data_IF_501817861848
#
_entry.id   IF_501817861848
#
_cell.length_a   1.000
_cell.length_b   1.000
_cell.length_c   1.000
_cell.angle_alpha   90.00
_cell.angle_beta   90.00
_cell.angle_gamma   90.00
#
_symmetry.space_group_name_H-M   'P 1'
#
loop_
_entity.id
_entity.type
_entity.pdbx_description
1 polymer ?
#
# COMPACT_ATOMS: atom_id res chain seq x y z
N UNK A 1 -29.20 -20.79 -30.60
CA UNK A 1 -28.55 -20.48 -29.46
C UNK A 1 -27.75 -19.78 -28.93
N UNK A 2 -27.45 -18.92 -28.52
CA UNK A 2 -28.07 -18.73 -27.00
C UNK A 2 -26.27 -17.87 -26.28
N UNK A 3 -25.92 -16.66 -26.93
CA UNK A 3 -25.07 -15.94 -26.24
C UNK A 3 -25.01 -15.24 -25.14
N UNK A 4 -24.27 -16.95 -23.91
CA UNK A 4 -24.02 -16.34 -22.56
C UNK A 4 -23.37 -15.19 -22.10
N UNK A 5 -23.15 -14.09 -23.04
CA UNK A 5 -22.30 -12.87 -22.29
C UNK A 5 -23.42 -12.29 -23.11
N UNK A 6 -24.80 -11.72 -22.14
CA UNK A 6 -25.13 -10.81 -22.07
C UNK A 6 -24.38 -10.51 -20.51
N UNK A 7 -23.72 -9.20 -21.05
CA UNK A 7 -23.55 -8.31 -20.09
C UNK A 7 -24.43 -8.02 -19.31
N UNK A 8 -24.01 -8.78 -17.87
CA UNK A 8 -24.43 -8.10 -16.55
C UNK A 8 -24.55 -6.79 -16.93
N UNK A 9 -25.29 -6.01 -16.71
CA UNK A 9 -25.38 -4.32 -16.49
C UNK A 9 -25.00 -4.35 -15.34
N UNK A 10 -23.51 -4.58 -15.23
CA UNK A 10 -22.91 -4.21 -13.94
C UNK A 10 -23.40 -2.83 -13.39
N UNK A 11 -23.96 -2.51 -12.13
CA UNK A 11 -24.19 -1.13 -11.48
C UNK A 11 -23.40 -0.79 -11.37
N UNK A 12 -23.43 0.57 -11.90
CA UNK A 12 -22.20 1.62 -11.53
C UNK A 12 -21.20 1.55 -10.05
N UNK A 13 -20.17 1.37 -10.26
CA UNK A 13 -19.70 1.81 -8.87
C UNK A 13 -19.58 2.79 -8.12
N UNK A 14 -20.68 3.01 -7.00
CA UNK A 14 -21.17 4.40 -6.29
C UNK A 14 -19.41 4.95 -5.26
N UNK A 15 -18.59 3.91 -5.18
CA UNK A 15 -17.45 4.44 -4.24
C UNK A 15 -16.22 4.20 -4.72
N UNK A 16 -14.89 5.15 -4.17
CA UNK A 16 -14.12 5.47 -4.63
C UNK A 16 -12.44 4.31 -3.95
N UNK A 17 -12.73 3.68 -3.43
CA UNK A 17 -11.93 2.58 -2.75
C UNK A 17 -11.83 1.61 -4.52
N UNK A 18 -10.54 1.18 -4.80
CA UNK A 18 -9.95 -0.11 -6.00
C UNK A 18 -10.54 -0.95 -6.23
N UNK A 19 -10.73 -1.62 -7.18
CA UNK A 19 -10.94 -3.25 -6.77
C UNK A 19 -9.38 -4.22 -6.52
N UNK A 20 -8.12 -2.90 -7.58
CA UNK A 20 -7.05 -3.63 -6.90
C UNK A 20 -5.88 -2.35 -6.90
N UNK A 21 -5.37 -2.50 -5.34
CA UNK A 21 -4.79 -1.62 -4.69
C UNK A 21 -3.21 -2.58 -4.99
N UNK A 22 -2.23 -1.78 -5.80
CA UNK A 22 -1.15 -1.77 -5.62
C UNK A 22 0.24 -1.10 -5.11
N UNK A 23 0.86 -1.56 -4.04
CA UNK A 23 1.70 -0.45 -3.43
C UNK A 23 3.41 -1.29 -4.18
N UNK A 24 4.29 -0.20 -4.49
CA UNK A 24 5.48 -0.24 -5.39
C UNK A 24 7.03 0.21 -4.50
N UNK A 25 7.06 -0.53 -4.05
CA UNK A 25 8.57 0.66 -3.10
C UNK A 25 10.07 0.22 -4.31
N UNK A 26 10.63 1.33 -3.80
CA UNK A 26 11.35 2.13 -5.13
C UNK A 26 12.70 1.79 -4.08
N UNK A 27 13.69 0.49 -3.71
CA UNK A 27 14.37 0.64 -3.09
C UNK A 27 16.00 1.17 -3.78
N UNK A 28 16.84 2.36 -3.50
CA UNK A 28 18.07 2.23 -4.19
C UNK A 28 19.05 1.36 -3.80
N UNK A 29 19.81 1.58 -4.94
CA UNK A 29 20.96 0.26 -4.60
C UNK A 29 21.93 0.37 -3.89
N UNK A 30 22.55 1.79 -4.43
CA UNK A 30 22.98 2.69 -3.81
C UNK A 30 22.96 3.94 -2.53
N UNK A 31 24.14 3.98 -1.67
CA UNK A 31 23.87 5.10 -0.59
C UNK A 31 24.65 6.39 -0.86
N UNK A 32 24.93 6.95 -1.82
CA UNK A 32 25.14 7.90 -2.73
C UNK A 32 24.18 8.19 -3.94
N UNK A 33 23.72 9.57 -3.75
CA UNK A 33 23.20 10.04 -4.53
C UNK A 33 21.61 10.85 -4.51
N UNK A 34 21.21 11.40 -5.05
CA UNK A 34 19.59 12.00 -4.42
C UNK A 34 19.14 12.23 -5.75
N UNK A 35 19.57 11.30 -7.09
CA UNK A 35 18.95 11.40 -8.02
C UNK A 35 17.91 10.15 -8.52
N UNK A 36 17.14 10.04 -8.77
CA UNK A 36 15.63 9.37 -9.28
C UNK A 36 16.30 8.56 -10.34
N UNK A 37 17.45 8.78 -10.94
CA UNK A 37 17.63 7.76 -12.08
C UNK A 37 18.58 7.03 -11.52
N UNK A 38 18.89 6.50 -10.38
CA UNK A 38 19.75 5.10 -9.92
C UNK A 38 18.68 4.15 -9.86
N UNK A 39 19.73 2.84 -10.06
CA UNK A 39 19.31 1.86 -10.24
C UNK A 39 18.50 1.42 -8.63
N UNK A 40 17.39 0.68 -8.96
CA UNK A 40 16.82 0.50 -7.45
C UNK A 40 16.17 -1.24 -7.70
N UNK A 41 15.64 -1.43 -7.08
CA UNK A 41 15.33 -2.82 -6.53
C UNK A 41 13.98 -2.70 -6.39
N UNK A 42 12.98 -2.93 -7.08
CA UNK A 42 11.59 -2.89 -7.03
C UNK A 42 10.91 -3.97 -6.23
N UNK A 43 9.66 -3.71 -5.12
CA UNK A 43 9.04 -4.76 -4.68
C UNK A 43 7.33 -4.03 -4.61
N UNK A 44 6.75 -4.77 -5.76
CA UNK A 44 5.15 -4.69 -5.63
C UNK A 44 4.78 -5.51 -5.67
N UNK A 45 3.47 -4.65 -4.44
CA UNK A 45 2.38 -6.12 -3.54
C UNK A 45 1.38 -5.27 -4.65
N UNK A 46 0.58 -6.48 -4.41
CA UNK A 46 -0.97 -6.86 -5.65
C UNK A 46 -1.63 -7.13 -4.05
N UNK A 47 -3.31 -5.90 -3.83
CA UNK A 47 -3.85 -6.91 -3.44
C UNK A 47 -5.30 -6.10 -3.87
N UNK A 48 -6.21 -7.59 -3.66
CA UNK A 48 -7.47 -7.15 -4.41
C UNK A 48 -8.31 -7.20 -3.11
N UNK A 49 -9.22 -6.53 -3.38
CA UNK A 49 -10.50 -6.17 -2.30
C UNK A 49 -11.15 -7.23 -2.35
N UNK A 50 -11.10 -7.46 -0.41
CA UNK A 50 -12.31 -8.64 -0.32
C UNK A 50 -13.78 -8.51 -0.55
N UNK A 51 -14.63 -9.17 -0.58
CA UNK A 51 -15.86 -9.46 -0.95
C UNK A 51 -16.54 -8.82 0.06
N UNK A 52 -16.33 -8.94 1.88
CA UNK A 52 -16.98 -8.23 2.76
C UNK A 52 -16.96 -6.52 2.43
N UNK A 53 -14.97 -6.01 2.54
CA UNK A 53 -15.41 -5.20 2.27
C UNK A 53 -16.16 -4.24 0.98
N UNK A 54 -16.23 -4.66 0.02
CA UNK A 54 -16.90 -4.64 -0.91
C UNK A 54 -18.75 -4.50 -0.51
N UNK A 55 -19.17 -5.37 0.53
CA UNK A 55 -20.39 -5.51 0.91
C UNK A 55 -20.50 -4.36 2.14
N UNK A 56 -19.48 -3.81 2.67
CA UNK A 56 -19.88 -2.82 3.14
C UNK A 56 -19.85 -1.64 2.49
N UNK A 57 -18.66 -1.51 1.41
CA UNK A 57 -19.05 -0.35 0.41
C UNK A 57 -20.44 0.31 0.02
N UNK A 58 -20.96 -1.14 -0.79
CA UNK A 58 -21.76 -1.33 -1.44
C UNK A 58 -23.24 -0.68 -0.25
N UNK A 59 -23.42 -1.02 1.20
CA UNK A 59 -24.38 -0.80 2.11
C UNK A 59 -23.81 0.68 2.37
N UNK A 60 -22.96 1.14 3.21
CA UNK A 60 -22.89 2.82 3.00
C UNK A 60 -22.96 3.68 1.97
N UNK A 61 -22.75 3.42 0.92
CA UNK A 61 -23.17 4.09 -0.28
C UNK A 61 -24.13 3.60 -1.30
N UNK A 62 -25.67 2.71 -0.72
CA UNK A 62 -26.66 3.03 -0.77
C UNK A 62 -27.38 3.95 -0.93
N UNK A 63 -28.10 3.85 -1.77
CA UNK A 63 -29.50 5.23 -1.84
C UNK A 63 -30.10 5.08 -0.71
N UNK A 64 -30.36 5.99 0.31
CA UNK A 64 -31.30 6.34 1.40
C UNK A 64 -32.63 6.33 0.99
N UNK A 65 -33.28 5.19 0.96
CA UNK A 65 -34.87 5.02 0.95
C UNK A 65 -35.16 5.46 2.60
N UNK A 66 -36.40 5.87 2.33
CA UNK A 66 -37.07 6.83 3.55
C UNK A 66 -37.36 5.94 4.96
N UNK A 67 -36.56 5.10 4.29
CA UNK A 67 -36.62 3.91 5.79
C UNK A 67 -35.44 4.08 6.77
N UNK A 68 -35.26 3.71 8.00
CA UNK A 68 -33.86 3.88 8.57
C UNK A 68 -33.27 2.65 8.27
N UNK A 69 -31.94 3.24 7.98
CA UNK A 69 -30.71 2.03 7.30
C UNK A 69 -30.52 1.27 8.49
N UNK A 70 -30.91 0.03 8.26
CA UNK A 70 -29.87 -1.12 9.00
C UNK A 70 -28.65 -0.97 8.12
N UNK A 71 -27.76 0.03 8.78
CA UNK A 71 -26.28 0.00 8.78
C UNK A 71 -25.85 -0.80 9.51
N UNK A 72 -24.87 -1.67 9.37
CA UNK A 72 -24.47 -2.62 10.03
C UNK A 72 -24.25 -1.84 11.09
N UNK A 73 -24.44 -2.44 12.47
CA UNK A 73 -24.17 -1.57 13.48
C UNK A 73 -23.44 -0.67 13.84
N UNK A 74 -23.39 0.72 13.61
CA UNK A 74 -22.42 1.90 13.92
C UNK A 74 -21.50 1.50 15.09
N UNK A 75 -21.57 0.76 15.38
CA UNK A 75 -20.58 0.53 16.75
C UNK A 75 -19.72 -0.90 15.34
N UNK A 76 -19.50 -0.88 14.70
CA UNK A 76 -19.00 -2.00 14.28
C UNK A 76 -17.64 -1.20 13.16
N UNK A 77 -16.26 -1.57 13.83
CA UNK A 77 -15.20 -0.64 13.55
C UNK A 77 -14.76 -0.63 12.53
N UNK A 78 -15.18 -2.18 11.83
CA UNK A 78 -14.84 -2.51 10.27
C UNK A 78 -15.41 -1.60 9.69
N UNK A 79 -16.43 -1.06 9.80
CA UNK A 79 -17.40 0.15 8.95
C UNK A 79 -16.67 1.38 8.69
N UNK A 80 -16.08 1.99 9.62
CA UNK A 80 -15.82 3.32 10.10
C UNK A 80 -13.93 3.00 9.23
N UNK A 81 -13.35 1.70 9.60
CA UNK A 81 -12.37 1.13 8.54
C UNK A 81 -12.61 1.28 7.34
N UNK A 82 -13.75 0.79 6.36
CA UNK A 82 -14.10 1.10 5.66
C UNK A 82 -14.28 2.41 4.66
N UNK A 83 -14.79 3.24 5.47
CA UNK A 83 -15.15 4.73 5.54
C UNK A 83 -14.01 5.37 5.05
N UNK A 84 -13.09 5.27 6.24
CA UNK A 84 -11.56 5.90 6.21
C UNK A 84 -10.59 5.50 5.07
N UNK A 85 -10.93 4.21 4.52
CA UNK A 85 -10.05 3.60 2.97
C UNK A 85 -10.64 4.19 2.16
N UNK A 86 -12.03 4.47 2.05
CA UNK A 86 -12.74 4.87 0.87
C UNK A 86 -12.70 6.52 0.68
N UNK A 87 -12.55 6.99 1.47
CA UNK A 87 -12.84 8.53 1.67
C UNK A 87 -10.79 8.63 1.26
N UNK A 88 -10.41 8.01 1.91
CA UNK A 88 -8.65 8.13 1.31
C UNK A 88 -8.43 7.86 0.23
N UNK A 89 -9.33 6.85 -0.88
CA UNK A 89 -9.18 6.45 -2.10
C UNK A 89 -9.61 7.99 -3.03
N UNK A 90 -10.57 8.56 -2.29
CA UNK A 90 -11.11 9.88 -2.62
C UNK A 90 -10.31 11.06 -2.56
N UNK A 91 -9.99 11.56 -1.75
CA UNK A 91 -9.23 13.04 -1.51
C UNK A 91 -7.69 12.44 -1.86
N UNK A 92 -6.55 11.56 -1.27
CA UNK A 92 -5.48 11.81 -1.24
C UNK A 92 -5.06 11.80 -2.75
N UNK A 93 -5.60 11.70 -3.69
CA UNK A 93 -4.64 12.15 -5.26
C UNK A 93 -4.83 13.42 -5.88
N UNK A 94 -5.90 14.63 -4.87
CA UNK A 94 -5.77 16.03 -4.80
C UNK A 94 -5.40 16.42 -3.58
N UNK A 95 -5.65 15.52 -2.51
CA UNK A 95 -5.18 16.77 -0.97
C UNK A 95 -3.82 15.87 -0.49
N UNK A 96 -2.30 16.52 -0.23
CA UNK A 96 -1.42 16.29 -0.10
C UNK A 96 -1.72 15.77 1.48
N UNK A 97 -2.40 16.40 2.21
CA UNK A 97 -2.83 16.29 3.83
C UNK A 97 -3.34 14.88 4.38
N UNK A 98 -4.42 14.18 2.83
CA UNK A 98 -4.69 13.02 2.99
C UNK A 98 -3.82 12.12 2.79
N UNK A 99 -2.94 12.15 1.30
CA UNK A 99 -2.03 11.12 1.08
C UNK A 99 -0.87 10.99 2.06
N UNK A 100 -0.59 12.34 2.98
CA UNK A 100 0.23 11.75 4.30
C UNK A 100 -0.08 11.03 5.02
N UNK A 101 -1.43 10.38 5.37
CA UNK A 101 -1.98 9.52 6.08
C UNK A 101 -1.38 8.06 5.65
N UNK A 102 -0.90 8.11 4.11
CA UNK A 102 -0.53 6.53 4.40
C UNK A 102 1.17 6.04 4.49
N UNK A 103 0.85 5.26 5.37
CA UNK A 103 2.04 4.74 6.23
C UNK A 103 2.55 2.94 5.79
N UNK A 104 3.89 2.97 5.65
CA UNK A 104 4.47 1.83 5.70
C UNK A 104 4.96 0.95 7.00
N UNK A 105 4.70 -0.09 7.50
CA UNK A 105 5.11 -0.75 8.62
C UNK A 105 6.07 -1.67 8.37
N UNK A 106 7.36 -1.75 8.03
CA UNK A 106 8.06 -2.48 7.82
C UNK A 106 8.71 -3.40 9.11
N UNK A 107 8.33 -4.53 9.55
CA UNK A 107 8.38 -5.27 10.75
C UNK A 107 9.47 -6.79 10.04
N UNK A 108 10.53 -6.90 11.07
CA UNK A 108 11.35 -7.88 10.88
C UNK A 108 11.35 -8.99 11.57
N UNK A 109 10.86 -10.19 11.27
CA UNK A 109 10.42 -11.21 11.85
C UNK A 109 11.43 -12.44 12.73
N UNK A 110 12.86 -12.18 12.07
CA UNK A 110 13.80 -12.60 12.74
C UNK A 110 14.94 -11.74 12.97
N UNK A 111 14.74 -10.83 13.28
CA UNK A 111 15.45 -9.99 13.84
C UNK A 111 17.09 -10.00 14.57
N UNK A 112 16.83 -10.56 15.73
CA UNK A 112 17.96 -11.29 16.80
C UNK A 112 18.87 -12.32 16.18
N UNK A 113 18.53 -12.77 15.23
CA UNK A 113 19.20 -13.89 14.25
C UNK A 113 20.43 -13.44 13.15
N UNK A 114 19.72 -12.52 12.69
CA UNK A 114 20.30 -11.33 11.64
C UNK A 114 21.30 -10.02 12.18
N UNK A 115 21.65 -10.75 13.29
CA UNK A 115 23.01 -9.66 13.87
C UNK A 115 22.80 -8.05 13.58
N UNK A 116 21.97 -7.56 13.03
CA UNK A 116 21.64 -6.23 12.45
C UNK A 116 22.31 -5.08 13.58
N UNK A 117 22.77 -3.95 13.62
CA UNK A 117 23.50 -3.13 14.39
C UNK A 117 22.02 -2.15 14.93
N UNK A 118 22.25 -2.29 16.60
CA UNK A 118 21.01 -2.00 16.90
C UNK A 118 20.48 -0.83 16.88
N UNK A 119 21.11 0.61 16.02
CA UNK A 119 20.48 1.59 15.44
C UNK A 119 19.30 1.25 14.23
N UNK A 120 19.40 0.26 13.59
CA UNK A 120 18.52 -0.62 12.64
C UNK A 120 17.62 -1.27 13.24
N UNK A 121 17.63 -1.81 14.09
CA UNK A 121 16.59 -2.73 15.08
C UNK A 121 15.63 -2.15 15.92
N UNK A 122 15.65 -0.87 15.69
CA UNK A 122 14.53 0.51 16.23
C UNK A 122 14.16 0.41 15.51
N UNK A 123 13.98 0.39 14.28
CA UNK A 123 13.08 0.35 12.99
C UNK A 123 11.53 -0.25 12.56
N UNK A 124 12.44 -1.94 12.83
CA UNK A 124 11.24 -2.65 12.87
C UNK A 124 9.98 -2.35 13.69
N UNK A 125 8.98 -2.68 13.27
CA UNK A 125 7.38 -2.36 13.47
C UNK A 125 7.18 -0.91 13.78
N UNK A 126 7.97 0.05 13.43
CA UNK A 126 8.12 1.56 13.18
C UNK A 126 7.15 1.98 12.24
N UNK A 127 5.54 2.75 12.03
CA UNK A 127 5.29 3.04 10.86
C UNK A 127 6.73 4.30 10.02
N UNK A 128 7.04 3.95 8.99
CA UNK A 128 7.28 5.15 8.32
C UNK A 128 6.77 6.15 7.46
N UNK A 129 6.94 7.22 7.59
CA UNK A 129 5.92 8.08 7.25
C UNK A 129 6.15 8.52 5.87
N UNK A 130 5.36 8.62 4.55
CA UNK A 130 4.98 8.78 3.41
C UNK A 130 4.48 10.79 3.04
N UNK A 131 5.72 11.47 4.06
CA UNK A 131 5.26 12.86 3.95
C UNK A 131 5.05 13.66 2.95
N UNK A 132 5.76 13.46 1.63
CA UNK A 132 6.25 14.65 1.17
C UNK A 132 5.42 14.05 -0.76
N UNK A 133 4.48 14.24 -0.91
CA UNK A 133 3.24 13.99 -2.40
C UNK A 133 4.45 14.23 -3.15
N UNK A 134 4.82 13.33 -4.27
CA UNK A 134 5.59 13.56 -5.47
C UNK A 134 6.45 13.62 -4.91
N UNK A 135 7.43 12.93 -4.01
CA UNK A 135 8.92 13.15 -3.94
C UNK A 135 9.06 11.71 -3.03
N UNK A 136 8.10 11.59 -1.84
CA UNK A 136 8.71 9.96 -1.41
C UNK A 136 7.28 8.65 -1.79
N UNK A 137 6.32 9.55 -2.11
CA UNK A 137 5.42 8.94 -2.37
C UNK A 137 4.44 9.35 -3.51
N UNK A 138 4.09 8.42 -4.35
CA UNK A 138 3.53 9.45 -5.84
C UNK A 138 2.09 8.06 -5.89
N UNK A 139 0.66 8.45 -6.29
CA UNK A 139 -0.16 7.78 -6.06
C UNK A 139 -0.72 8.52 -7.83
N UNK A 140 -0.93 7.12 -7.97
CA UNK A 140 -1.86 6.77 -9.68
C UNK A 140 -2.74 6.28 -9.28
N UNK A 141 -4.17 6.73 -10.21
CA UNK A 141 -5.49 6.38 -9.97
C UNK A 141 -6.30 5.60 -11.67
N UNK A 142 -6.04 4.59 -11.84
CA UNK A 142 -7.15 3.92 -12.85
C UNK A 142 -8.48 3.89 -12.96
N UNK A 143 -9.11 4.55 -13.00
CA UNK A 143 -10.77 4.29 -12.92
C UNK A 143 -11.44 3.30 -14.01
N UNK A 144 -10.55 3.14 -14.87
CA UNK A 144 -11.39 2.32 -16.10
C UNK A 144 -11.04 0.62 -16.03
N UNK A 145 -11.40 -0.40 -16.66
CA UNK A 145 -11.43 -1.50 -16.07
C UNK A 145 -10.29 -2.19 -16.46
N UNK A 146 -9.20 -2.60 -15.90
CA UNK A 146 -9.14 -2.75 -14.28
C UNK A 146 -9.19 -1.70 -13.41
N UNK A 147 -9.94 -1.58 -12.34
CA UNK A 147 -9.98 0.19 -11.32
C UNK A 147 -8.86 -0.69 -10.38
N UNK A 148 -8.01 0.38 -11.19
CA UNK A 148 -6.49 0.26 -9.72
C UNK A 148 -5.75 1.27 -9.37
N UNK A 149 -5.41 1.25 -8.45
CA UNK A 149 -5.05 2.58 -7.58
C UNK A 149 -3.49 1.88 -6.93
N UNK A 150 -2.25 2.86 -7.48
CA UNK A 150 -0.98 2.50 -7.35
C UNK A 150 -0.37 3.54 -6.07
N UNK A 151 0.18 3.08 -5.50
CA UNK A 151 1.09 3.96 -4.52
C UNK A 151 2.16 3.51 -4.34
N UNK A 152 3.37 4.00 -5.42
CA UNK A 152 4.62 4.32 -5.14
C UNK A 152 5.70 5.19 -3.83
N UNK A 153 6.33 4.34 -3.26
CA UNK A 153 7.10 4.62 -2.30
C UNK A 153 8.65 4.67 -2.59
N UNK A 154 9.10 6.10 -2.95
CA UNK A 154 10.65 6.24 -3.36
C UNK A 154 11.20 6.28 -2.21
N UNK A 155 12.31 5.46 -1.77
CA UNK A 155 13.64 5.55 -1.02
C UNK A 155 14.36 6.35 -1.23
N UNK A 156 14.45 7.18 -2.47
CA UNK A 156 15.58 7.63 -2.83
C UNK A 156 15.55 9.03 -2.18
N UNK A 157 14.92 10.03 -1.74
CA UNK A 157 14.67 10.89 -1.43
C UNK A 157 14.77 11.00 0.30
N UNK A 158 14.95 9.64 0.68
CA UNK A 158 15.25 9.56 2.11
C UNK A 158 16.51 10.08 2.98
N UNK A 159 16.33 10.28 3.92
CA UNK A 159 17.97 10.42 4.85
C UNK A 159 19.01 9.81 4.59
N UNK A 160 20.36 10.06 4.60
CA UNK A 160 20.89 8.84 4.19
C UNK A 160 21.38 7.85 5.27
N UNK A 161 20.73 7.81 6.65
CA UNK A 161 20.50 7.01 7.21
C UNK A 161 20.17 5.93 7.09
N UNK A 162 18.82 5.87 6.48
CA UNK A 162 17.66 5.07 5.52
C UNK A 162 18.69 4.36 4.49
N UNK A 163 19.23 4.99 3.62
CA UNK A 163 19.83 4.42 2.31
C UNK A 163 21.10 3.51 3.15
N UNK A 164 21.63 4.05 4.00
CA UNK A 164 22.65 3.16 4.43
C UNK A 164 21.98 1.62 5.36
N UNK A 165 20.82 1.83 5.61
CA UNK A 165 19.95 1.26 6.58
C UNK A 165 19.48 -0.49 5.03
N UNK A 166 19.43 0.18 3.85
CA UNK A 166 18.83 -0.47 2.97
C UNK A 166 19.99 -1.28 2.69
N UNK A 167 21.58 -0.17 2.11
CA UNK A 167 22.34 -0.82 1.96
C UNK A 167 23.29 -2.38 2.41
N UNK A 168 22.77 -1.83 3.48
CA UNK A 168 23.12 -3.36 4.97
C UNK A 168 22.26 -4.59 4.52
N UNK A 169 21.17 -4.00 4.53
CA UNK A 169 20.05 -4.76 4.15
C UNK A 169 20.18 -5.86 2.70
N UNK A 170 20.25 -4.73 1.92
CA UNK A 170 20.52 -5.52 0.57
C UNK A 170 21.72 -6.62 0.10
N UNK A 171 22.82 -6.09 0.80
CA UNK A 171 24.36 -7.09 0.82
C UNK A 171 24.67 -8.18 1.49
N UNK A 172 24.16 -8.13 3.19
CA UNK A 172 24.45 -8.95 3.90
C UNK A 172 23.30 -9.63 4.32
N UNK A 173 21.76 -9.22 4.42
CA UNK A 173 20.99 -9.77 5.42
C UNK A 173 19.34 -10.35 4.45
N UNK A 174 19.41 -9.66 2.85
CA UNK A 174 18.06 -9.43 2.03
C UNK A 174 17.72 -11.38 2.09
N UNK A 175 18.72 -12.18 1.35
CA UNK A 175 18.03 -13.56 1.60
C UNK A 175 18.15 -14.24 2.73
N UNK A 176 18.07 -13.87 3.76
CA UNK A 176 17.96 -14.15 4.98
C UNK A 176 16.96 -13.74 6.21
N UNK A 177 16.36 -12.67 5.33
CA UNK A 177 15.45 -11.70 6.05
C UNK A 177 13.62 -12.32 5.90
N UNK A 178 13.31 -12.20 6.75
CA UNK A 178 11.62 -12.51 7.12
C UNK A 178 11.18 -10.84 7.45
N UNK A 179 10.75 -10.56 6.25
CA UNK A 179 10.48 -8.85 6.11
C UNK A 179 8.52 -8.66 5.75
N UNK A 180 8.26 -8.67 6.90
CA UNK A 180 6.18 -8.04 6.76
C UNK A 180 6.38 -7.11 6.38
N UNK A 181 5.50 -5.93 5.28
CA UNK A 181 5.68 -4.95 4.84
C UNK A 181 4.08 -4.42 5.05
N UNK A 182 3.63 -4.08 5.73
CA UNK A 182 2.30 -3.21 6.82
C UNK A 182 2.36 -2.33 6.07
N UNK A 183 0.26 -1.84 5.25
CA UNK A 183 0.29 -0.66 4.54
C UNK A 183 -0.74 0.09 5.32
N UNK A 184 -0.51 0.84 5.96
CA UNK A 184 -1.61 1.59 7.26
C UNK A 184 -2.29 3.03 6.13
N UNK A 185 -3.63 3.18 6.61
CA UNK A 185 -4.16 4.87 6.51
C UNK A 185 -4.50 5.05 8.01
N UNK A 186 -3.47 5.99 8.48
CA UNK A 186 -4.08 6.76 9.66
C UNK A 186 -5.08 7.20 9.75
N UNK A 187 -5.89 7.05 10.94
CA UNK A 187 -6.79 7.70 11.36
C UNK A 187 -6.55 9.20 12.60
N UNK A 188 -6.66 9.92 12.24
CA UNK A 188 -6.96 11.24 12.88
C UNK A 188 -7.94 11.57 13.87
N UNK A 189 -9.20 11.40 13.64
CA UNK A 189 -10.41 11.90 14.76
C UNK A 189 -10.86 10.49 15.18
N UNK A 190 -11.49 10.17 16.23
CA UNK A 190 -12.08 9.56 16.84
C UNK A 190 -13.19 8.37 16.09
N UNK A 191 -13.75 9.19 15.25
CA UNK A 191 -14.88 8.19 14.65
C UNK A 191 -14.18 7.65 13.49
N UNK A 192 -13.14 8.26 12.99
CA UNK A 192 -12.58 7.56 11.69
C UNK A 192 -11.61 6.08 12.70
N UNK A 193 -11.14 5.92 14.01
CA UNK A 193 -10.95 4.94 14.87
C UNK A 193 -11.63 3.44 14.47
N UNK A 194 -10.77 2.25 14.46
CA UNK A 194 -9.67 2.13 14.14
C UNK A 194 -8.73 2.28 12.87
N UNK A 195 -7.35 2.99 12.86
CA UNK A 195 -6.73 2.67 11.55
C UNK A 195 -6.72 1.79 10.95
N UNK A 196 -6.40 1.80 8.95
CA UNK A 196 -6.90 1.13 8.41
C UNK A 196 -5.45 0.19 8.07
N UNK A 197 -5.73 -1.19 8.07
CA UNK A 197 -4.44 -1.96 7.40
C UNK A 197 -5.41 -2.20 6.07
N UNK A 198 -4.33 -1.50 5.04
CA UNK A 198 -4.51 -1.73 3.68
C UNK A 198 -4.69 -3.41 3.05
N UNK A 199 -3.20 -3.89 3.59
CA UNK A 199 -2.60 -5.00 3.36
C UNK A 199 -1.72 -5.81 3.90
N UNK A 200 -1.08 -6.76 4.13
CA UNK A 200 -0.30 -7.41 4.63
C UNK A 200 0.58 -8.08 3.45
N UNK A 201 2.26 -8.09 3.13
CA UNK A 201 2.75 -8.72 2.32
C UNK A 201 3.99 -9.47 3.39
N UNK A 202 4.68 -10.45 3.01
CA UNK A 202 5.66 -11.05 3.49
C UNK A 202 6.78 -11.41 2.36
N UNK A 203 7.97 -10.76 2.38
CA UNK A 203 9.34 -11.29 2.17
C UNK A 203 9.73 -12.48 2.22
N UNK A 204 9.89 -13.37 2.11
CA UNK A 204 10.53 -14.71 2.78
C UNK A 204 11.92 -14.88 2.11
N UNK A 205 13.04 -14.55 2.59
CA UNK A 205 14.29 -14.52 2.13
C UNK A 205 14.82 -13.98 0.53
N UNK A 206 14.27 -13.28 0.41
CA UNK A 206 14.32 -12.78 -1.05
C UNK A 206 15.78 -13.21 -1.60
N UNK A 207 15.63 -12.80 -2.69
CA UNK A 207 17.18 -13.39 -3.57
C UNK A 207 17.26 -11.82 -4.68
N UNK A 208 17.82 -11.05 -4.49
CA UNK A 208 17.68 -9.78 -5.52
C UNK A 208 18.15 -10.15 -6.84
N UNK A 209 19.27 -11.05 -6.59
CA UNK A 209 19.72 -11.55 -7.98
C UNK A 209 18.54 -12.02 -8.86
N UNK A 210 17.58 -13.05 -7.94
CA UNK A 210 16.86 -13.54 -8.78
C UNK A 210 15.67 -12.43 -9.35
N UNK A 211 15.84 -11.03 -9.18
CA UNK A 211 14.86 -10.00 -9.76
C UNK A 211 15.22 -9.78 -11.01
N UNK A 212 13.83 -9.89 -12.39
CA UNK A 212 13.44 -9.62 -13.35
C UNK A 212 14.06 -8.07 -13.72
N UNK A 213 15.17 -8.32 -14.72
CA UNK A 213 15.43 -6.71 -15.36
C UNK A 213 14.48 -6.21 -16.12
N UNK A 214 13.86 -4.59 -15.69
CA UNK A 214 12.40 -4.49 -16.35
C UNK A 214 13.28 -4.20 -18.03
N UNK A 215 14.26 -4.18 -18.35
CA UNK A 215 14.30 -4.84 -20.13
C UNK A 215 14.51 -5.97 -20.36
N UNK A 216 14.31 -7.24 -19.72
CA UNK A 216 14.12 -8.31 -19.80
C UNK A 216 13.14 -8.80 -19.79
N UNK A 217 11.97 -8.34 -19.23
CA UNK A 217 10.79 -8.37 -19.09
C UNK A 217 9.90 -7.62 -20.31
N UNK A 218 9.84 -6.66 -20.58
CA UNK A 218 9.54 -5.81 -21.52
C UNK A 218 10.19 -6.31 -22.67
N UNK A 219 9.57 -6.96 -23.57
CA UNK A 219 10.23 -7.16 -25.57
C UNK A 219 10.68 -5.40 -25.90
N UNK A 220 11.62 -5.40 -25.75
CA UNK A 220 12.05 -4.08 -26.62
C UNK A 220 11.77 -4.48 -28.10
#
# INVERSE_FOLDING_TARGET
>A
DGNIYQQASATPKTWSAPNIFVVTLSLPLESKGNTEELPCLTITAYFAMRPETRQILKQINAPQDDGPPSLPQEKDPRVNAVRLFNEWCEKSPNDPSFQSRFKLIPHVANLSELGVPGWISRWSGKPVLIKRTGKTGFLYKNNNTPDVMEMEISFHPFPWAAKQALELLRKDIFHKVLLTLGFVIEAREEEELPEVLIGLTQLCYPKAESAVLAQDFFLQ
#
